data_IF_102730082532
#
_entry.id   IF_102730082532
#
_cell.length_a   1.000
_cell.length_b   1.000
_cell.length_c   1.000
_cell.angle_alpha   90.00
_cell.angle_beta   90.00
_cell.angle_gamma   90.00
#
_symmetry.space_group_name_H-M   'P 1'
#
loop_
_entity.id
_entity.type
_entity.pdbx_description
1 polymer ?
#
# COMPACT_ATOMS: atom_id res chain seq x y z
N UNK A 1 26.61 38.22 -20.62
CA UNK A 1 25.14 38.01 -21.24
C UNK A 1 24.48 37.45 -21.73
N UNK A 2 25.33 36.62 -22.29
CA UNK A 2 24.18 35.28 -23.09
C UNK A 2 24.39 34.34 -22.31
N UNK A 3 25.39 33.63 -21.71
CA UNK A 3 25.18 32.68 -20.20
C UNK A 3 24.19 32.69 -19.23
N UNK A 4 24.48 34.12 -19.20
CA UNK A 4 22.74 34.45 -17.60
C UNK A 4 21.93 33.89 -18.65
N UNK A 5 21.39 34.29 -19.64
CA UNK A 5 20.13 34.29 -20.22
C UNK A 5 19.81 32.59 -20.62
N UNK A 6 20.84 31.56 -21.14
CA UNK A 6 20.69 30.39 -21.21
C UNK A 6 20.43 29.45 -19.78
N UNK A 7 20.86 30.08 -18.49
CA UNK A 7 21.25 29.37 -17.11
C UNK A 7 19.51 29.64 -17.33
N UNK A 8 19.04 31.23 -17.05
CA UNK A 8 17.55 31.41 -16.57
C UNK A 8 16.72 30.45 -17.78
N UNK A 9 16.97 30.63 -18.46
CA UNK A 9 16.17 29.69 -19.87
C UNK A 9 16.31 27.97 -19.11
N UNK A 10 17.27 27.48 -18.90
CA UNK A 10 17.27 26.20 -18.58
C UNK A 10 16.86 26.18 -17.30
N UNK A 11 16.51 27.32 -15.68
CA UNK A 11 15.90 26.93 -14.94
C UNK A 11 14.65 27.33 -15.02
N UNK A 12 14.04 27.76 -16.46
CA UNK A 12 12.45 28.34 -16.41
C UNK A 12 11.76 26.91 -16.59
N UNK A 13 12.75 25.39 -17.43
CA UNK A 13 12.38 25.08 -17.81
C UNK A 13 12.03 23.26 -16.83
N UNK A 14 12.22 23.62 -16.02
CA UNK A 14 12.34 22.31 -14.71
C UNK A 14 11.01 22.01 -13.86
N UNK A 15 10.38 22.91 -13.70
CA UNK A 15 9.12 22.62 -12.80
C UNK A 15 8.60 22.05 -13.93
N UNK A 16 8.25 21.81 -14.81
CA UNK A 16 7.23 21.10 -15.40
C UNK A 16 6.84 19.53 -15.89
N UNK A 17 7.56 18.41 -15.12
CA UNK A 17 7.71 16.97 -14.59
C UNK A 17 6.50 16.90 -14.01
N UNK A 18 5.00 16.64 -13.98
CA UNK A 18 4.04 15.94 -13.11
C UNK A 18 4.71 14.56 -13.27
N UNK A 19 5.05 13.91 -12.58
CA UNK A 19 5.07 12.63 -12.49
C UNK A 19 3.56 12.11 -11.91
N UNK A 20 3.22 11.77 -13.50
CA UNK A 20 1.77 11.27 -13.47
C UNK A 20 1.68 9.65 -12.61
N UNK A 21 1.13 9.30 -11.33
CA UNK A 21 1.15 8.21 -10.61
C UNK A 21 0.26 7.63 -11.27
N UNK A 22 1.12 5.81 -11.41
CA UNK A 22 0.74 4.64 -12.19
C UNK A 22 0.08 3.92 -11.14
N UNK A 23 -0.74 3.23 -11.44
CA UNK A 23 -0.90 1.96 -10.33
C UNK A 23 -1.96 0.85 -11.56
N UNK A 24 -1.73 -0.33 -10.62
CA UNK A 24 -2.72 -1.37 -11.31
C UNK A 24 -4.11 -1.41 -10.75
N UNK A 25 -4.54 -1.63 -12.01
CA UNK A 25 -6.34 -2.52 -11.16
C UNK A 25 -6.64 -3.65 -11.71
N UNK A 26 -7.13 -4.73 -10.27
CA UNK A 26 -7.41 -5.64 -10.56
C UNK A 26 -8.18 -6.52 -9.36
N UNK A 27 -8.53 -7.49 -9.69
CA UNK A 27 -9.44 -8.20 -8.75
C UNK A 27 -8.99 -10.05 -8.96
N UNK A 28 -9.17 -10.49 -7.67
CA UNK A 28 -8.68 -12.22 -7.62
C UNK A 28 -9.26 -12.70 -8.28
N UNK A 29 -10.36 -12.59 -8.51
CA UNK A 29 -11.53 -13.27 -9.98
C UNK A 29 -10.56 -13.32 -10.86
N UNK A 30 -9.74 -12.77 -11.27
CA UNK A 30 -9.30 -12.11 -12.98
C UNK A 30 -8.19 -12.88 -12.51
N UNK A 31 -7.54 -13.65 -13.77
CA UNK A 31 -6.05 -14.34 -13.63
C UNK A 31 -5.17 -13.24 -13.25
N UNK A 32 -3.64 -13.30 -13.22
CA UNK A 32 -2.97 -12.95 -12.58
C UNK A 32 -3.17 -11.75 -12.00
N UNK A 33 -4.17 -11.18 -10.87
CA UNK A 33 -4.56 -10.80 -9.98
C UNK A 33 -3.92 -11.35 -8.89
N UNK A 34 -2.85 -11.52 -8.38
CA UNK A 34 -2.36 -12.13 -7.24
C UNK A 34 -1.73 -11.38 -5.63
N UNK A 35 -0.74 -12.02 -5.17
CA UNK A 35 -0.10 -11.35 -4.21
C UNK A 35 0.98 -10.11 -4.86
N UNK A 36 1.46 -10.26 -6.33
CA UNK A 36 2.13 -10.26 -6.70
C UNK A 36 1.52 -10.19 -8.59
N UNK A 37 1.25 -8.53 -8.65
CA UNK A 37 0.09 -8.70 -10.20
C UNK A 37 1.39 -9.32 -11.41
N UNK A 38 0.85 -9.58 -12.26
CA UNK A 38 1.17 -10.42 -13.40
C UNK A 38 1.24 -9.03 -14.70
N UNK A 39 2.06 -7.97 -14.56
CA UNK A 39 2.20 -6.83 -15.29
C UNK A 39 2.12 -7.41 -17.24
N UNK A 40 2.07 -8.60 -17.45
CA UNK A 40 1.97 -9.27 -18.86
C UNK A 40 0.49 -9.25 -19.17
N UNK A 41 -0.44 -9.10 -18.16
CA UNK A 41 -2.17 -9.42 -18.26
C UNK A 41 -2.74 -8.08 -17.83
N UNK A 42 -2.07 -7.22 -17.14
CA UNK A 42 -2.98 -6.21 -16.39
C UNK A 42 -1.55 -5.29 -16.97
N UNK A 43 -2.34 -4.61 -17.68
CA UNK A 43 -1.68 -2.99 -17.35
C UNK A 43 -1.73 -1.95 -16.73
N UNK A 44 -0.42 -0.87 -16.12
CA UNK A 44 -0.64 -0.09 -14.76
C UNK A 44 -1.53 1.09 -15.63
N UNK A 45 -2.77 1.65 -14.96
CA UNK A 45 -3.39 2.66 -14.86
C UNK A 45 -3.12 3.97 -14.43
N UNK A 46 -3.85 5.28 -14.53
CA UNK A 46 -3.19 6.66 -14.53
C UNK A 46 -4.66 6.81 -13.07
N UNK A 47 -4.34 7.47 -12.25
CA UNK A 47 -5.59 7.56 -11.47
C UNK A 47 -6.36 8.85 -11.67
N UNK A 48 -7.21 9.22 -11.44
CA UNK A 48 -8.10 10.47 -11.48
C UNK A 48 -8.56 11.73 -10.79
N UNK A 49 -7.39 11.65 -10.03
CA UNK A 49 -7.02 13.27 -8.64
C UNK A 49 -5.52 12.92 -8.64
N UNK A 50 -5.41 13.94 -8.34
CA UNK A 50 -3.53 14.57 -8.20
C UNK A 50 -3.05 14.09 -7.15
N UNK A 51 -3.73 13.71 -6.26
CA UNK A 51 -3.19 13.65 -4.79
C UNK A 51 -3.93 11.91 -4.22
N UNK A 52 -3.92 11.62 -5.53
CA UNK A 52 -4.25 9.89 -5.07
C UNK A 52 -3.20 9.03 -5.20
N UNK A 53 -3.85 7.54 -4.47
CA UNK A 53 -2.97 6.75 -4.21
C UNK A 53 -2.87 5.55 -4.72
N UNK A 54 -1.92 4.57 -5.04
CA UNK A 54 -2.22 3.10 -5.34
C UNK A 54 -2.96 2.51 -3.76
N UNK A 55 -3.42 1.51 -3.71
CA UNK A 55 -4.10 0.73 -2.87
C UNK A 55 -4.18 -0.74 -3.30
N UNK A 56 -3.40 -1.82 -2.35
CA UNK A 56 -3.86 -3.28 -2.81
C UNK A 56 -4.57 -3.47 -1.36
N UNK A 57 -5.58 -3.91 -0.99
CA UNK A 57 -6.59 -4.63 -0.26
C UNK A 57 -6.65 -5.99 -0.55
N UNK A 58 -5.78 -6.28 0.87
CA UNK A 58 -5.97 -7.43 1.22
C UNK A 58 -7.00 -8.37 2.31
N UNK A 59 -8.07 -9.13 1.52
CA UNK A 59 -9.07 -9.73 2.15
C UNK A 59 -8.53 -10.78 2.43
N UNK A 60 -8.84 -11.99 3.37
CA UNK A 60 -8.57 -13.16 4.07
C UNK A 60 -9.96 -13.70 4.95
N UNK A 61 -10.45 -15.05 3.85
CA UNK A 61 -11.46 -15.75 4.57
C UNK A 61 -11.16 -17.35 4.12
N UNK A 62 -10.82 -17.63 5.68
CA UNK A 62 -10.23 -18.70 6.23
C UNK A 62 -8.58 -18.98 5.79
N UNK A 63 -8.77 -19.64 4.60
CA UNK A 63 -7.44 -20.25 3.70
C UNK A 63 -7.30 -19.29 2.39
N UNK A 64 -8.08 -18.94 2.25
CA UNK A 64 -8.54 -18.37 0.72
C UNK A 64 -8.24 -16.61 0.47
N UNK A 65 -6.82 -15.95 0.09
CA UNK A 65 -6.64 -14.75 0.32
C UNK A 65 -6.82 -14.21 -1.17
N UNK A 66 -7.73 -13.11 -1.29
CA UNK A 66 -7.62 -12.36 -2.23
C UNK A 66 -7.45 -11.03 -1.94
N UNK A 67 -7.19 -10.55 -2.94
CA UNK A 67 -6.38 -9.10 -3.40
C UNK A 67 -7.29 -8.25 -4.57
N UNK A 68 -7.09 -7.36 -4.18
CA UNK A 68 -7.80 -6.22 -4.88
C UNK A 68 -6.51 -4.88 -5.06
N UNK A 69 -6.29 -4.36 -6.40
CA UNK A 69 -6.11 -3.32 -5.85
C UNK A 69 -6.60 -2.16 -7.35
N UNK A 70 -6.28 -0.62 -6.65
CA UNK A 70 -7.05 -0.16 -7.60
C UNK A 70 -6.34 1.22 -7.26
N UNK A 71 -6.84 2.37 -7.71
CA UNK A 71 -6.73 3.97 -7.34
C UNK A 71 -7.57 4.18 -6.01
N UNK A 72 -7.53 4.60 -4.74
CA UNK A 72 -7.74 5.43 -3.46
C UNK A 72 -9.39 6.14 -3.70
N UNK A 73 -9.43 6.71 -4.95
CA UNK A 73 -10.44 7.41 -5.79
C UNK A 73 -11.17 6.66 -5.71
N UNK A 74 -11.48 5.52 -6.54
CA UNK A 74 -11.69 4.32 -7.10
C UNK A 74 -12.85 3.69 -6.01
N UNK A 75 -11.69 3.44 -4.87
CA UNK A 75 -12.50 2.50 -3.91
C UNK A 75 -13.14 3.18 -2.48
N UNK A 76 -12.60 4.21 -2.17
CA UNK A 76 -13.62 5.50 -1.78
C UNK A 76 -14.98 5.71 -1.99
N UNK A 77 -15.53 5.12 -3.38
CA UNK A 77 -16.79 4.96 -3.66
C UNK A 77 -17.86 4.18 -3.02
N UNK A 78 -17.38 3.09 -2.86
CA UNK A 78 -18.03 1.58 -2.20
C UNK A 78 -17.13 1.11 -0.99
N UNK A 79 -16.09 1.66 -0.56
CA UNK A 79 -15.63 0.93 0.95
C UNK A 79 -15.34 2.13 1.77
N UNK A 80 -16.20 1.84 3.01
CA UNK A 80 -16.18 2.70 4.11
C UNK A 80 -15.26 2.38 5.13
N UNK A 81 -14.58 1.28 4.85
CA UNK A 81 -13.79 0.33 6.06
C UNK A 81 -11.99 0.97 5.60
N UNK A 82 -12.15 2.02 4.77
CA UNK A 82 -10.98 2.60 4.36
C UNK A 82 -10.01 2.99 5.99
N UNK A 83 -8.89 2.58 5.60
CA UNK A 83 -8.16 3.49 7.20
C UNK A 83 -8.02 4.77 6.93
N UNK A 84 -8.10 5.91 7.96
CA UNK A 84 -8.36 7.14 7.83
C UNK A 84 -6.38 7.45 7.52
N UNK A 85 -5.63 6.87 7.81
CA UNK A 85 -3.97 6.40 8.39
C UNK A 85 -3.31 6.36 6.58
N UNK A 86 -3.48 6.67 5.90
CA UNK A 86 -3.15 6.27 4.55
C UNK A 86 -2.03 7.09 3.83
N UNK A 87 -0.72 7.14 4.73
CA UNK A 87 0.66 6.78 4.60
C UNK A 87 1.27 5.70 4.05
N UNK A 88 2.13 5.61 3.00
CA UNK A 88 2.78 4.34 2.93
C UNK A 88 3.17 3.43 4.15
N UNK A 89 2.63 2.07 3.57
CA UNK A 89 2.78 0.85 4.35
C UNK A 89 1.34 0.33 4.33
N UNK A 90 1.13 -1.18 5.31
CA UNK A 90 -0.27 -1.95 5.24
C UNK A 90 -0.56 -1.08 6.62
N UNK A 91 -2.21 -1.70 6.76
CA UNK A 91 -2.79 -1.08 8.10
C UNK A 91 -4.24 -2.40 8.03
N UNK A 92 -4.86 -2.46 9.21
CA UNK A 92 -6.07 -3.39 8.95
C UNK A 92 -7.21 -1.98 8.34
N UNK A 93 -8.17 -2.43 8.02
CA UNK A 93 -9.31 -1.54 8.02
C UNK A 93 -9.83 -0.94 9.07
N UNK A 94 -10.31 -0.04 9.22
CA UNK A 94 -11.08 0.96 10.20
C UNK A 94 -12.09 0.12 10.52
N UNK A 95 -12.69 0.49 12.23
CA UNK A 95 -13.50 -0.29 12.26
C UNK A 95 -15.07 0.79 12.08
N UNK A 96 -16.01 -0.14 11.40
CA UNK A 96 -17.38 0.84 11.05
C UNK A 96 -18.36 0.68 12.05
N UNK A 97 -18.35 1.14 13.01
CA UNK A 97 -19.14 0.94 14.07
C UNK A 97 -20.55 0.81 13.95
N UNK A 98 -20.90 2.02 12.91
CA UNK A 98 -22.25 2.47 12.82
C UNK A 98 -23.06 1.62 11.50
N UNK A 99 -22.19 0.29 10.88
CA UNK A 99 -22.45 -0.41 9.89
C UNK A 99 -23.23 -1.35 10.71
N UNK A 100 -24.34 -1.53 9.47
CA UNK A 100 -25.62 -2.19 10.30
C UNK A 100 -26.59 -2.12 11.32
N UNK A 101 -26.54 -1.23 12.01
CA UNK A 101 -27.07 -1.11 13.14
C UNK A 101 -28.48 -1.34 13.47
N UNK A 102 -28.59 -1.04 12.71
CA UNK A 102 -30.10 -0.62 11.90
C UNK A 102 -30.75 -1.59 11.09
N UNK A 103 -30.37 -2.52 10.40
CA UNK A 103 -30.84 -3.93 10.27
C UNK A 103 -30.30 -4.80 10.53
N UNK A 104 -31.03 -5.70 11.31
CA UNK A 104 -30.45 -7.12 11.78
C UNK A 104 -31.63 -8.00 10.97
N UNK A 105 -30.86 -8.87 10.41
CA UNK A 105 -31.73 -9.76 8.98
C UNK A 105 -31.55 -11.08 9.63
N UNK A 106 -32.13 -11.87 9.76
CA UNK A 106 -32.41 -13.25 10.00
C UNK A 106 -31.48 -14.21 8.85
N UNK A 107 -31.48 -13.97 7.77
CA UNK A 107 -30.38 -14.13 6.99
C UNK A 107 -29.14 -13.46 6.81
N UNK A 108 -28.20 -14.72 6.90
CA UNK A 108 -26.38 -14.10 7.01
C UNK A 108 -26.46 -12.95 5.85
N UNK A 109 -26.57 -14.14 4.80
CA UNK A 109 -26.55 -13.57 3.39
C UNK A 109 -27.09 -12.06 3.44
N UNK A 110 -27.94 -11.29 4.15
CA UNK A 110 -28.47 -10.13 3.92
C UNK A 110 -28.22 -9.22 5.11
N UNK A 111 -27.35 -9.70 5.83
CA UNK A 111 -26.80 -9.19 6.65
C UNK A 111 -26.12 -8.05 6.17
N UNK A 112 -26.36 -6.68 6.77
CA UNK A 112 -25.30 -5.65 6.14
C UNK A 112 -23.76 -5.69 6.93
N UNK A 113 -23.99 -6.31 7.77
CA UNK A 113 -22.34 -6.26 8.89
C UNK A 113 -21.65 -6.96 7.42
N UNK A 114 -19.93 -6.08 7.62
CA UNK A 114 -18.86 -7.20 6.87
C UNK A 114 -18.01 -7.78 7.54
N UNK A 115 -18.99 -9.09 8.17
CA UNK A 115 -18.34 -10.25 8.72
C UNK A 115 -17.73 -11.62 7.63
N UNK A 116 -17.75 -11.16 6.52
CA UNK A 116 -17.80 -11.58 5.01
C UNK A 116 -16.12 -12.59 5.28
N UNK A 117 -15.31 -11.42 5.87
CA UNK A 117 -13.99 -11.68 5.86
C UNK A 117 -13.20 -11.62 7.17
N UNK A 118 -11.81 -12.72 7.65
CA UNK A 118 -11.66 -12.48 9.09
C UNK A 118 -10.82 -11.76 9.61
N UNK A 119 -10.19 -11.26 8.06
CA UNK A 119 -9.35 -9.49 8.13
C UNK A 119 -8.77 -9.19 6.85
N UNK A 120 -9.27 -7.87 7.00
CA UNK A 120 -9.05 -6.95 5.70
C UNK A 120 -7.85 -5.97 6.13
N UNK A 121 -6.80 -6.05 5.03
CA UNK A 121 -5.71 -5.08 5.19
C UNK A 121 -5.46 -4.33 4.15
N UNK A 122 -5.10 -2.58 4.01
CA UNK A 122 -5.22 -1.92 3.11
C UNK A 122 -3.57 -1.59 3.09
N UNK A 123 -2.89 -1.30 2.03
CA UNK A 123 -1.60 -1.18 1.72
C UNK A 123 -1.52 0.04 0.65
N UNK A 124 -1.17 1.05 1.03
CA UNK A 124 -1.13 2.53 0.23
C UNK A 124 0.63 2.19 -0.01
N UNK A 125 0.71 2.96 -1.46
CA UNK A 125 2.09 3.16 -1.87
C UNK A 125 2.42 4.31 -2.51
N UNK A 126 3.15 4.85 -2.49
CA UNK A 126 3.15 6.28 -3.56
C UNK A 126 4.19 6.28 -4.39
N UNK A 127 5.40 5.69 -4.08
CA UNK A 127 6.71 5.52 -4.58
C UNK A 127 7.27 4.29 -4.92
N UNK A 128 6.82 3.18 -4.52
CA UNK A 128 7.50 1.72 -5.05
C UNK A 128 6.77 0.51 -5.66
N UNK A 129 6.82 0.56 -6.43
CA UNK A 129 6.49 -0.45 -7.52
C UNK A 129 5.09 -0.97 -7.48
N UNK A 130 3.76 0.04 -7.53
CA UNK A 130 3.03 -0.62 -8.13
C UNK A 130 2.02 -1.71 -6.61
N UNK A 131 2.07 -1.24 -5.32
CA UNK A 131 2.25 -2.07 -4.36
C UNK A 131 2.63 -3.81 -4.63
N UNK A 132 3.21 -4.14 -5.24
CA UNK A 132 3.71 -5.50 -5.65
C UNK A 132 4.68 -6.21 -4.22
N UNK A 133 5.87 -4.90 -4.23
CA UNK A 133 6.26 -4.71 -3.06
C UNK A 133 6.19 -4.67 -1.13
N UNK A 134 4.98 -3.72 -1.34
CA UNK A 134 4.90 -3.19 -0.26
C UNK A 134 4.22 -4.86 1.12
N UNK A 135 5.42 -5.03 1.51
CA UNK A 135 5.60 -6.04 2.51
C UNK A 135 5.48 -5.53 3.97
N UNK A 136 4.81 -6.43 5.45
CA UNK A 136 4.60 -5.71 6.25
C UNK A 136 5.92 -5.01 6.47
N UNK A 137 6.21 -3.83 7.07
CA UNK A 137 7.50 -3.44 7.36
C UNK A 137 7.67 -4.07 8.58
N UNK A 138 9.36 -4.95 8.11
CA UNK A 138 9.94 -5.36 9.44
C UNK A 138 10.93 -4.20 10.00
N UNK A 139 10.43 -4.05 11.18
CA UNK A 139 11.01 -2.91 11.99
C UNK A 139 12.72 -2.84 11.98
N UNK A 140 13.44 -2.32 10.90
CA UNK A 140 14.70 -2.49 9.99
C UNK A 140 15.79 -2.21 11.62
N UNK A 141 15.68 -2.15 12.69
CA UNK A 141 16.59 -1.58 13.92
C UNK A 141 17.00 -3.15 14.08
N UNK A 142 16.63 -4.53 13.95
CA UNK A 142 17.09 -5.96 14.09
C UNK A 142 18.83 -5.84 13.44
N UNK A 143 18.67 -5.40 12.20
CA UNK A 143 19.86 -5.77 11.71
C UNK A 143 21.52 -4.43 12.69
N UNK A 144 21.18 -3.46 12.34
CA UNK A 144 21.85 -2.53 13.56
C UNK A 144 22.28 -3.31 14.92
N UNK A 145 21.66 -3.55 15.70
CA UNK A 145 21.34 -4.48 16.76
C UNK A 145 22.56 -5.18 17.09
N UNK A 146 22.29 -6.17 15.73
CA UNK A 146 22.67 -7.95 15.71
C UNK A 146 24.50 -7.23 15.46
N UNK A 147 24.31 -5.99 14.95
CA UNK A 147 25.88 -5.19 13.99
C UNK A 147 26.73 -5.41 15.35
N UNK A 148 25.96 -4.42 16.70
CA UNK A 148 26.68 -3.66 17.36
C UNK A 148 26.74 -4.90 18.57
N UNK A 149 25.99 -5.67 18.70
CA UNK A 149 26.06 -6.92 19.60
C UNK A 149 27.97 -7.51 19.49
N UNK A 150 27.60 -8.60 17.87
CA UNK A 150 28.68 -8.54 17.29
C UNK A 150 30.11 -8.12 17.23
N UNK A 151 29.96 -6.63 17.51
CA UNK A 151 31.45 -6.06 17.82
C UNK A 151 31.77 -5.88 19.01
N UNK A 152 30.51 -5.97 20.59
CA UNK A 152 30.63 -6.26 21.49
C UNK A 152 31.73 -7.32 22.38
N UNK A 153 30.99 -8.37 20.98
CA UNK A 153 31.55 -9.46 21.58
C UNK A 153 33.53 -9.86 20.94
N UNK A 154 33.60 -9.31 20.29
CA UNK A 154 35.14 -9.31 19.35
C UNK A 154 35.75 -8.40 20.64
N UNK A 155 35.14 -7.11 21.28
CA UNK A 155 35.81 -6.48 22.47
C UNK A 155 36.34 -6.87 23.88
N UNK A 156 35.49 -8.39 24.13
CA UNK A 156 35.52 -8.69 25.17
C UNK A 156 36.56 -10.21 25.02
N UNK A 157 36.73 -10.34 23.91
CA UNK A 157 37.97 -11.54 23.68
C UNK A 157 39.39 -11.14 23.85
N UNK A 158 39.55 -9.59 23.97
CA UNK A 158 41.27 -8.98 24.21
C UNK A 158 41.29 -8.96 26.10
N UNK A 159 40.94 -8.89 26.50
CA UNK A 159 41.06 -8.84 28.00
C UNK A 159 41.87 -10.05 28.56
N UNK A 160 41.90 -11.24 27.62
CA UNK A 160 42.45 -12.32 28.11
C UNK A 160 44.06 -12.88 27.44
N UNK A 161 44.89 -12.51 27.76
CA UNK A 161 45.99 -12.98 27.82
C UNK A 161 47.32 -12.07 28.18
#
# INVERSE_FOLDING_TARGET
MEVLHILLVLFGVSEIVSAEMWCYSCISNQPGCNEEVNWLIHHAITCPRPDDKCVKIIERKGEEVLYTRDCLSNLVSYRHDIPADTYEGCRPAAEAPKLAVYVDNDIKELELKRDYYSSVNYCFCEFYYWCNGASTTTPAWILPLLLALAHIWDGLGVIGT
#
